data_IF_595888922961
#
_entry.id   IF_595888922961
#
_cell.length_a   1.000
_cell.length_b   1.000
_cell.length_c   1.000
_cell.angle_alpha   90.00
_cell.angle_beta   90.00
_cell.angle_gamma   90.00
#
_symmetry.space_group_name_H-M   'P 1'
#
loop_
_entity.id
_entity.type
_entity.pdbx_description
1 polymer ?
#
# COMPACT_ATOMS: atom_id res chain seq x y z
N UNK A 1 -0.37 -2.33 24.54
CA UNK A 1 0.34 -2.48 25.84
C UNK A 1 -0.54 -1.37 26.79
N UNK A 2 -1.26 -1.61 28.13
CA UNK A 2 -1.64 -0.19 28.64
C UNK A 2 -0.79 0.88 28.98
N UNK A 3 -0.92 2.08 28.88
CA UNK A 3 -0.20 2.95 29.13
C UNK A 3 -0.36 3.32 30.34
N UNK A 4 0.43 3.59 31.59
CA UNK A 4 0.26 3.56 32.81
C UNK A 4 -0.42 5.32 32.72
N UNK A 5 -1.68 5.55 32.91
CA UNK A 5 -1.81 6.96 33.62
C UNK A 5 -2.93 7.67 31.69
N UNK A 6 -3.37 6.84 31.44
CA UNK A 6 -4.31 7.41 30.56
C UNK A 6 -5.01 8.32 30.97
N UNK A 7 -5.48 9.36 30.45
CA UNK A 7 -6.42 10.49 30.74
C UNK A 7 -7.75 10.21 30.78
N UNK A 8 -8.55 9.52 32.13
CA UNK A 8 -9.82 9.15 32.39
C UNK A 8 -10.99 9.61 31.50
N UNK A 9 -11.04 11.06 30.87
CA UNK A 9 -11.97 11.43 30.32
C UNK A 9 -12.26 10.53 28.57
N UNK A 10 -10.65 10.33 27.97
CA UNK A 10 -10.47 9.98 26.91
C UNK A 10 -10.86 8.32 27.14
N UNK A 11 -10.69 7.88 28.09
CA UNK A 11 -10.95 6.36 28.05
C UNK A 11 -12.30 5.88 28.35
N UNK A 12 -12.87 7.07 29.22
CA UNK A 12 -14.23 6.68 29.09
C UNK A 12 -15.28 6.94 28.03
N UNK A 13 -14.37 8.03 27.00
CA UNK A 13 -14.74 8.46 25.42
C UNK A 13 -14.58 7.18 24.52
N UNK A 14 -13.43 6.61 24.70
CA UNK A 14 -13.31 5.50 24.08
C UNK A 14 -14.23 4.33 24.19
N UNK A 15 -14.70 3.93 25.64
CA UNK A 15 -15.45 2.85 25.77
C UNK A 15 -16.63 3.68 25.30
N UNK A 16 -17.16 4.90 25.21
CA UNK A 16 -18.59 4.67 24.71
C UNK A 16 -18.97 4.76 23.44
N UNK A 17 -17.68 4.98 22.41
CA UNK A 17 -17.72 4.76 21.02
C UNK A 17 -17.47 3.67 20.76
N UNK A 18 -16.84 2.43 21.76
CA UNK A 18 -17.08 0.82 21.23
C UNK A 18 -17.99 0.33 21.52
N UNK A 19 -19.29 0.98 22.55
CA UNK A 19 -20.66 0.12 23.26
C UNK A 19 -21.61 0.85 22.23
N UNK A 20 -21.46 2.58 21.33
CA UNK A 20 -22.39 3.18 20.87
C UNK A 20 -22.84 2.20 19.13
N UNK A 21 -23.88 2.81 18.98
CA UNK A 21 -24.39 2.31 17.69
C UNK A 21 -23.40 3.27 16.66
N UNK A 22 -23.68 2.51 15.55
CA UNK A 22 -22.39 3.40 14.42
C UNK A 22 -23.17 4.77 14.26
N UNK A 23 -24.37 5.44 14.20
CA UNK A 23 -25.11 6.15 13.94
C UNK A 23 -24.74 7.33 14.83
N UNK A 24 -24.74 6.90 16.52
CA UNK A 24 -23.81 7.99 17.19
C UNK A 24 -22.42 8.24 17.87
N UNK A 25 -21.62 7.39 17.05
CA UNK A 25 -20.33 7.16 17.08
C UNK A 25 -20.05 9.06 16.61
N UNK A 26 -20.48 9.74 15.40
CA UNK A 26 -19.91 11.12 15.49
C UNK A 26 -20.46 11.85 16.27
N UNK A 27 -21.79 11.89 17.21
CA UNK A 27 -21.52 13.09 17.65
C UNK A 27 -21.02 13.05 19.16
N UNK A 28 -20.92 11.37 19.58
CA UNK A 28 -19.78 11.27 20.73
C UNK A 28 -18.40 11.65 20.36
N UNK A 29 -17.71 11.41 19.89
CA UNK A 29 -16.84 12.00 18.74
C UNK A 29 -16.42 13.50 19.10
N UNK A 30 -17.40 14.65 18.83
CA UNK A 30 -17.45 16.05 18.99
C UNK A 30 -17.21 15.97 20.50
N UNK A 31 -17.23 15.26 21.21
CA UNK A 31 -16.87 15.42 22.70
C UNK A 31 -14.89 15.60 22.74
N UNK A 32 -14.61 14.89 22.06
CA UNK A 32 -12.66 15.21 22.10
C UNK A 32 -12.80 16.62 22.14
N UNK A 33 -13.73 17.91 21.04
CA UNK A 33 -13.19 19.17 21.16
C UNK A 33 -12.98 19.47 22.41
N UNK A 34 -13.79 19.56 23.50
CA UNK A 34 -14.28 20.12 24.30
C UNK A 34 -12.91 19.81 25.10
N UNK A 35 -12.22 18.27 25.44
CA UNK A 35 -11.61 17.77 26.03
C UNK A 35 -9.70 18.72 25.30
N UNK A 36 -9.49 18.61 24.18
CA UNK A 36 -8.81 19.60 23.74
C UNK A 36 -8.21 20.72 23.78
N UNK A 37 -9.39 21.29 23.84
CA UNK A 37 -9.86 22.85 23.83
C UNK A 37 -9.88 23.50 25.44
N UNK A 38 -10.02 22.60 26.56
CA UNK A 38 -9.98 22.48 27.94
C UNK A 38 -8.41 22.40 28.74
N UNK A 39 -7.54 21.92 27.24
CA UNK A 39 -6.17 21.47 27.90
C UNK A 39 -5.18 22.65 27.09
N UNK A 40 -4.44 23.01 27.71
CA UNK A 40 -3.47 24.75 27.25
C UNK A 40 -2.59 23.90 26.05
N UNK A 41 -2.86 25.06 25.09
CA UNK A 41 -2.08 24.98 24.21
C UNK A 41 -0.18 24.46 24.34
N UNK A 42 0.05 23.54 23.97
CA UNK A 42 1.85 23.00 24.11
C UNK A 42 1.95 22.29 25.59
N UNK A 43 1.07 22.25 26.47
CA UNK A 43 1.55 21.50 27.66
C UNK A 43 1.83 20.12 27.68
N UNK A 44 2.55 19.11 28.54
CA UNK A 44 2.93 18.02 28.42
C UNK A 44 1.62 17.37 28.35
N UNK A 45 0.56 18.14 29.11
CA UNK A 45 -0.58 17.61 29.11
C UNK A 45 -1.71 16.95 27.43
N UNK A 46 -1.56 18.26 26.75
CA UNK A 46 -2.00 17.94 25.56
C UNK A 46 -1.39 17.06 24.35
N UNK A 47 -0.15 16.75 25.20
CA UNK A 47 0.32 15.91 24.43
C UNK A 47 0.41 14.53 24.88
N UNK A 48 0.11 14.35 25.67
CA UNK A 48 -0.43 13.05 26.62
C UNK A 48 -1.86 12.26 26.02
N UNK A 49 -2.63 13.56 25.72
CA UNK A 49 -4.24 13.48 25.35
C UNK A 49 -4.22 13.08 24.01
N UNK A 50 -3.17 13.69 22.88
CA UNK A 50 -3.28 13.07 21.96
C UNK A 50 -2.45 11.59 22.13
N UNK A 51 -1.96 11.62 22.40
CA UNK A 51 -1.13 9.93 22.34
C UNK A 51 -2.13 8.58 22.93
N UNK A 52 -2.95 9.46 23.91
CA UNK A 52 -3.92 8.89 24.15
C UNK A 52 -5.09 8.38 23.09
N UNK A 53 -5.38 9.53 22.58
CA UNK A 53 -6.61 9.96 21.68
C UNK A 53 -5.93 8.65 20.06
N UNK A 54 -4.47 8.91 20.10
CA UNK A 54 -4.08 8.00 19.46
C UNK A 54 -4.00 6.05 19.60
N UNK A 55 -3.67 6.15 20.79
CA UNK A 55 -3.49 4.12 21.19
C UNK A 55 -4.76 4.26 21.54
N UNK A 56 -6.13 5.11 21.35
CA UNK A 56 -7.59 4.11 21.82
C UNK A 56 -7.87 4.05 20.62
N UNK A 57 -7.39 4.31 19.07
CA UNK A 57 -7.93 4.52 17.52
C UNK A 57 -9.09 5.81 17.44
N UNK A 58 -9.18 6.95 18.10
CA UNK A 58 -10.20 7.49 18.35
C UNK A 58 -9.45 8.46 17.19
N UNK A 59 -8.74 8.81 16.37
CA UNK A 59 -8.25 9.11 14.97
C UNK A 59 -8.55 8.39 13.95
N UNK A 60 -8.64 6.84 14.23
CA UNK A 60 -9.08 6.32 12.96
C UNK A 60 -10.81 6.33 13.03
N UNK A 61 -11.21 6.04 14.20
CA UNK A 61 -12.62 6.31 14.25
C UNK A 61 -13.04 7.76 13.63
N UNK A 62 -12.81 8.73 13.56
CA UNK A 62 -12.84 9.99 13.13
C UNK A 62 -12.82 9.59 11.79
N UNK A 63 -11.79 8.88 11.24
CA UNK A 63 -11.71 8.78 9.83
C UNK A 63 -12.88 7.80 9.42
N UNK A 64 -12.95 6.70 9.48
CA UNK A 64 -13.75 5.93 9.54
C UNK A 64 -15.27 6.58 8.79
N UNK A 65 -15.68 7.59 10.33
CA UNK A 65 -16.43 8.68 9.92
C UNK A 65 -16.60 9.54 8.65
N UNK A 66 -15.51 10.14 8.74
CA UNK A 66 -15.70 11.04 7.52
C UNK A 66 -15.28 10.39 6.12
N UNK A 67 -15.21 9.48 6.14
CA UNK A 67 -14.97 8.35 4.75
C UNK A 67 -16.50 8.25 4.19
N UNK A 68 -17.33 8.05 5.88
CA UNK A 68 -18.89 7.36 4.79
C UNK A 68 -19.57 8.48 4.13
N UNK A 69 -21.09 8.31 3.79
CA UNK A 69 -21.37 9.06 3.05
C UNK A 69 -22.04 10.15 4.17
N UNK A 70 -22.07 11.71 3.85
CA UNK A 70 -22.33 12.59 4.28
C UNK A 70 -23.66 12.78 4.79
N UNK A 71 -24.85 11.84 4.17
CA UNK A 71 -26.20 11.98 4.36
C UNK A 71 -26.38 11.31 5.11
N UNK A 72 -25.53 10.20 5.85
CA UNK A 72 -26.10 9.30 6.96
C UNK A 72 -25.50 9.56 7.96
N UNK A 73 -24.77 10.76 8.35
CA UNK A 73 -24.26 11.45 9.35
C UNK A 73 -24.84 12.59 10.60
N UNK A 74 -25.15 11.63 11.64
CA UNK A 74 -26.20 12.47 12.23
C UNK A 74 -25.47 14.46 12.55
N UNK A 75 -26.28 15.34 12.23
CA UNK A 75 -25.81 16.52 11.90
C UNK A 75 -25.34 16.99 10.45
N UNK A 76 -25.10 16.14 9.80
CA UNK A 76 -24.44 16.09 8.67
C UNK A 76 -23.27 17.29 8.50
N UNK A 77 -23.07 18.10 7.39
CA UNK A 77 -21.83 19.25 7.41
C UNK A 77 -21.19 19.59 8.52
N UNK A 78 -21.93 19.74 9.55
CA UNK A 78 -21.67 20.51 10.95
C UNK A 78 -21.13 19.87 11.70
N UNK A 79 -21.46 18.51 12.22
CA UNK A 79 -20.74 17.23 12.22
C UNK A 79 -19.24 16.99 11.65
N UNK A 80 -19.20 16.52 10.31
CA UNK A 80 -18.38 16.07 9.43
C UNK A 80 -17.02 17.56 9.39
N UNK A 81 -17.52 18.98 9.33
CA UNK A 81 -16.56 19.77 9.29
C UNK A 81 -15.84 19.98 10.69
N UNK A 82 -16.72 20.14 12.16
CA UNK A 82 -15.84 20.01 13.38
C UNK A 82 -15.27 18.49 13.60
N UNK A 83 -15.32 17.21 12.93
CA UNK A 83 -14.86 16.34 13.18
C UNK A 83 -12.77 16.51 12.19
N UNK A 84 -13.55 17.13 10.89
CA UNK A 84 -11.97 17.35 10.09
C UNK A 84 -11.45 18.26 11.04
N UNK A 85 -12.05 19.55 12.00
CA UNK A 85 -11.04 20.07 12.57
C UNK A 85 -10.54 18.88 14.11
N UNK A 86 -11.02 18.65 14.50
CA UNK A 86 -11.05 17.65 15.55
C UNK A 86 -9.64 17.02 15.04
N UNK A 87 -10.04 16.14 13.96
CA UNK A 87 -8.48 15.11 13.21
C UNK A 87 -7.74 15.79 13.16
N UNK A 88 -7.69 16.90 12.13
CA UNK A 88 -6.36 17.66 11.95
C UNK A 88 -5.49 18.10 13.63
N UNK A 89 -6.54 18.44 14.83
CA UNK A 89 -5.18 19.31 15.78
C UNK A 89 -5.07 18.05 15.92
N UNK A 90 -5.47 16.91 16.12
CA UNK A 90 -5.12 15.75 16.97
C UNK A 90 -3.77 15.18 16.52
N UNK A 91 -3.59 15.42 14.74
CA UNK A 91 -2.89 15.06 14.38
C UNK A 91 -1.67 15.69 14.45
N UNK A 92 -1.54 16.97 14.47
CA UNK A 92 -0.57 18.05 14.09
C UNK A 92 -0.33 17.98 15.59
N UNK A 93 1.32 17.60 16.05
CA UNK A 93 2.06 17.87 16.66
C UNK A 93 1.82 16.42 18.10
N UNK A 94 1.40 15.35 17.49
CA UNK A 94 1.28 14.10 18.04
C UNK A 94 2.75 13.49 17.93
N UNK A 95 3.23 12.87 18.95
CA UNK A 95 4.46 11.93 18.91
C UNK A 95 4.15 10.34 19.04
N UNK A 96 3.81 9.43 17.90
CA UNK A 96 3.12 8.39 18.08
C UNK A 96 3.47 7.43 18.42
N UNK A 97 5.14 7.18 18.98
CA UNK A 97 6.44 6.51 19.57
C UNK A 97 6.83 5.43 18.96
N UNK A 98 7.54 4.32 19.25
CA UNK A 98 7.79 3.47 18.67
C UNK A 98 7.32 2.71 16.61
N UNK A 99 5.80 2.87 17.03
CA UNK A 99 5.31 2.07 16.03
C UNK A 99 4.58 3.69 14.91
N UNK A 100 5.26 4.41 15.15
CA UNK A 100 4.86 5.42 14.10
C UNK A 100 4.71 5.60 13.12
N UNK A 101 5.03 4.13 11.94
CA UNK A 101 5.25 4.03 10.63
C UNK A 101 4.21 4.63 9.75
N UNK A 102 3.06 3.37 10.95
CA UNK A 102 1.55 3.60 10.11
C UNK A 102 0.44 4.80 10.16
N UNK A 103 1.22 5.15 11.32
CA UNK A 103 0.76 6.68 11.24
C UNK A 103 1.04 7.84 9.97
N UNK A 104 2.29 7.74 9.99
CA UNK A 104 3.14 8.94 8.83
C UNK A 104 2.50 7.96 7.37
N UNK A 105 2.87 6.50 7.41
CA UNK A 105 2.63 6.43 5.91
C UNK A 105 1.03 5.82 5.44
N UNK A 106 0.33 5.41 6.48
CA UNK A 106 -1.09 5.52 5.77
C UNK A 106 -2.05 6.61 6.37
N UNK A 107 -2.08 7.03 7.90
CA UNK A 107 -3.43 7.55 8.46
C UNK A 107 -2.92 8.44 8.13
N UNK A 108 -1.84 9.46 7.77
CA UNK A 108 -2.06 11.10 7.83
C UNK A 108 -2.39 11.10 6.24
N UNK A 109 -1.98 10.59 5.27
CA UNK A 109 -1.98 10.88 3.58
C UNK A 109 -3.46 10.32 3.52
N UNK A 110 -3.90 9.17 3.97
CA UNK A 110 -5.70 9.43 4.16
C UNK A 110 -6.29 10.15 4.75
N UNK A 111 -5.64 10.82 5.93
CA UNK A 111 -6.49 12.24 6.02
C UNK A 111 -6.73 13.02 5.45
N UNK A 112 -5.48 13.46 4.95
CA UNK A 112 -5.01 14.70 4.16
C UNK A 112 -6.06 13.89 2.72
N UNK A 113 -6.31 12.96 2.18
CA UNK A 113 -7.12 12.49 1.05
C UNK A 113 -8.84 12.84 1.33
N UNK A 114 -9.26 11.85 2.37
CA UNK A 114 -10.39 12.21 2.73
C UNK A 114 -10.50 13.90 2.81
N UNK A 115 -10.01 14.84 3.29
CA UNK A 115 -10.13 16.23 3.34
C UNK A 115 -10.44 16.75 2.30
N UNK A 116 -9.94 16.08 1.10
CA UNK A 116 -9.68 16.27 -0.73
C UNK A 116 -11.05 16.20 -1.05
N UNK A 117 -11.50 14.89 -0.39
CA UNK A 117 -12.49 14.09 -1.16
C UNK A 117 -14.07 15.18 -0.83
N UNK A 118 -13.91 15.02 0.92
CA UNK A 118 -15.02 16.12 1.43
C UNK A 118 -15.22 17.17 0.86
N UNK A 119 -13.90 18.28 0.24
CA UNK A 119 -13.81 19.47 -0.03
C UNK A 119 -14.68 19.06 -1.16
N UNK A 120 -14.49 18.44 -2.53
CA UNK A 120 -15.09 18.10 -3.65
C UNK A 120 -17.00 17.98 -3.36
N UNK A 121 -17.09 16.82 -2.33
CA UNK A 121 -18.59 16.72 -2.24
C UNK A 121 -18.76 18.80 -1.74
N UNK A 122 -18.59 19.29 -0.76
CA UNK A 122 -19.11 20.23 -0.46
C UNK A 122 -18.89 21.39 -1.56
N UNK A 123 -18.26 21.29 -2.20
CA UNK A 123 -18.15 21.84 -3.73
C UNK A 123 -19.20 21.66 -4.84
N UNK A 124 -19.23 20.27 -4.65
CA UNK A 124 -20.61 20.05 -5.68
C UNK A 124 -22.11 20.42 -4.89
N UNK A 125 -22.03 20.59 -3.34
CA UNK A 125 -23.45 20.59 -2.88
C UNK A 125 -23.27 22.31 -3.22
N UNK A 126 -22.35 23.17 -3.20
CA UNK A 126 -22.40 24.51 -3.04
C UNK A 126 -22.64 24.64 -4.49
N UNK A 127 -22.32 24.10 -5.27
CA UNK A 127 -22.81 24.75 -7.11
C UNK A 127 -24.19 24.26 -7.14
N UNK A 128 -24.33 23.78 -6.43
CA UNK A 128 -25.93 22.77 -6.99
C UNK A 128 -27.12 23.62 -5.48
N UNK A 129 -26.35 24.40 -5.41
CA UNK A 129 -27.77 24.79 -3.39
C UNK A 129 -28.15 25.99 -4.58
N UNK A 130 -29.33 26.44 -4.01
CA UNK A 130 -29.88 27.70 -4.72
C UNK A 130 -29.67 28.59 -3.68
N UNK A 131 -29.64 30.20 -4.06
CA UNK A 131 -28.70 31.20 -3.99
C UNK A 131 -29.21 32.11 -2.48
N UNK A 132 -28.52 31.85 -1.46
CA UNK A 132 -29.39 32.19 -0.10
C UNK A 132 -28.17 31.74 1.31
N UNK A 133 -28.94 31.50 2.03
CA UNK A 133 -28.46 30.97 3.72
C UNK A 133 -27.59 29.94 3.51
N UNK A 134 -28.74 28.92 2.63
CA UNK A 134 -27.45 27.58 2.61
C UNK A 134 -26.43 27.63 1.87
N UNK A 135 -26.35 28.43 0.98
CA UNK A 135 -24.67 28.79 0.13
C UNK A 135 -24.04 29.45 1.01
N UNK A 136 -23.99 30.53 2.22
CA UNK A 136 -23.24 30.22 2.86
C UNK A 136 -22.83 29.71 3.36
N UNK A 137 -23.72 28.95 4.79
CA UNK A 137 -23.92 27.64 5.19
C UNK A 137 -22.55 27.03 4.99
N UNK A 138 -22.77 26.16 3.44
CA UNK A 138 -21.84 25.63 2.68
C UNK A 138 -20.59 25.87 2.51
N UNK A 139 -20.27 26.99 2.01
CA UNK A 139 -18.96 27.82 1.90
C UNK A 139 -18.48 28.21 3.42
N UNK A 140 -19.07 28.20 4.41
CA UNK A 140 -18.30 28.00 5.87
C UNK A 140 -17.72 26.62 6.68
N UNK A 141 -18.89 25.86 6.13
CA UNK A 141 -18.17 24.72 6.14
C UNK A 141 -16.80 23.90 5.04
N UNK A 142 -17.00 24.59 4.06
CA UNK A 142 -15.92 24.29 2.82
C UNK A 142 -14.59 25.26 3.21
N UNK A 143 -14.90 26.39 4.37
CA UNK A 143 -13.96 26.92 4.70
C UNK A 143 -13.37 26.21 5.62
N UNK A 144 -14.31 25.80 6.64
CA UNK A 144 -13.37 24.93 7.88
C UNK A 144 -12.60 23.72 7.05
N UNK A 145 -13.07 22.99 6.75
CA UNK A 145 -12.45 21.89 5.56
C UNK A 145 -11.13 22.05 4.85
N UNK A 146 -11.11 23.32 4.18
CA UNK A 146 -9.64 24.38 3.86
C UNK A 146 -8.89 24.26 5.05
N UNK A 147 -9.20 24.92 5.72
CA UNK A 147 -8.62 25.55 7.03
C UNK A 147 -7.75 24.63 7.95
N UNK A 148 -8.73 23.63 8.32
CA UNK A 148 -8.41 22.17 9.09
C UNK A 148 -7.00 21.71 7.74
N UNK A 149 -7.46 21.12 6.62
CA UNK A 149 -5.98 20.85 5.42
C UNK A 149 -4.81 21.54 5.87
N UNK A 150 -5.03 22.53 5.17
CA UNK A 150 -3.71 24.27 5.51
C UNK A 150 -3.43 23.42 7.17
N UNK A 151 -3.95 23.20 8.60
CA UNK A 151 -3.07 23.09 9.30
C UNK A 151 -2.69 21.87 9.60
N UNK A 152 -3.41 20.87 8.96
CA UNK A 152 -2.36 19.63 8.77
C UNK A 152 -1.57 19.94 7.98
N UNK A 153 -1.30 20.21 7.08
CA UNK A 153 -0.17 20.49 5.95
C UNK A 153 1.31 21.19 6.75
N UNK A 154 0.64 22.10 7.35
CA UNK A 154 1.42 22.82 8.10
C UNK A 154 2.06 22.18 9.41
N UNK A 155 1.26 21.39 10.38
CA UNK A 155 2.21 20.50 10.87
C UNK A 155 3.15 18.87 10.19
N UNK A 156 2.66 19.10 9.24
CA UNK A 156 3.11 17.66 8.28
C UNK A 156 3.39 17.93 6.38
N UNK A 157 4.86 18.69 6.52
CA UNK A 157 5.11 19.48 5.49
C UNK A 157 5.57 18.08 4.46
N UNK A 158 5.37 16.65 4.89
CA UNK A 158 6.05 16.01 3.82
C UNK A 158 4.28 16.00 3.37
N UNK A 159 3.20 15.94 3.87
CA UNK A 159 2.04 15.86 2.60
C UNK A 159 1.14 16.79 1.70
N UNK A 160 1.85 17.73 1.66
CA UNK A 160 2.03 18.61 0.41
C UNK A 160 2.38 18.06 -0.77
N UNK A 161 3.19 17.26 -0.90
CA UNK A 161 3.60 16.60 -2.32
C UNK A 161 2.31 15.77 -2.57
N UNK A 162 1.28 14.94 -1.33
CA UNK A 162 0.70 14.10 -1.79
C UNK A 162 -0.63 14.66 -2.07
N UNK A 163 -0.87 16.02 -1.57
CA UNK A 163 -2.05 16.88 -1.67
C UNK A 163 -1.98 17.46 -2.92
N UNK A 164 -1.21 17.87 -3.43
CA UNK A 164 -0.81 18.55 -4.71
C UNK A 164 -0.87 17.68 -6.17
N UNK A 165 -0.07 16.35 -5.68
CA UNK A 165 -0.21 15.54 -6.40
C UNK A 165 -1.75 14.94 -6.88
N UNK A 166 -2.81 14.77 -6.03
CA UNK A 166 -4.04 14.47 -5.95
C UNK A 166 -4.90 15.07 -6.97
N UNK A 167 -6.06 14.13 -7.42
CA UNK A 167 -6.38 14.57 -8.57
C UNK A 167 -7.93 15.11 -7.90
N UNK A 168 -8.17 14.92 -6.63
CA UNK A 168 -9.41 15.81 -6.01
C UNK A 168 -8.80 17.31 -5.90
N UNK A 169 -7.60 17.66 -5.70
CA UNK A 169 -7.33 18.96 -5.43
C UNK A 169 -6.97 19.48 -6.83
N UNK A 170 -6.30 19.00 -7.95
CA UNK A 170 -7.10 19.46 -9.30
C UNK A 170 -8.06 20.32 -9.07
N UNK A 171 -9.02 18.85 -8.89
CA UNK A 171 -10.64 19.20 -9.75
C UNK A 171 -10.97 20.45 -8.31
N UNK A 172 -10.93 20.22 -7.44
CA UNK A 172 -11.05 21.61 -6.67
C UNK A 172 -10.38 22.96 -7.11
N UNK A 173 -9.40 23.13 -7.73
CA UNK A 173 -8.61 23.96 -8.39
C UNK A 173 -9.46 24.54 -9.48
N UNK A 174 -9.93 23.70 -10.30
CA UNK A 174 -10.91 23.75 -11.55
C UNK A 174 -12.45 23.64 -11.76
N UNK A 175 -12.77 25.21 -10.35
CA UNK A 175 -14.12 25.71 -10.23
C UNK A 175 -14.59 27.10 -10.95
N UNK A 176 -15.33 27.20 -11.75
CA UNK A 176 -15.93 28.02 -12.18
C UNK A 176 -16.11 29.41 -11.19
N UNK A 177 -16.46 28.48 -10.10
CA UNK A 177 -17.44 29.81 -8.79
C UNK A 177 -15.92 30.43 -8.09
N UNK A 178 -16.62 31.92 -8.09
CA UNK A 178 -15.57 32.70 -7.49
C UNK A 178 -15.24 32.58 -6.12
N UNK A 179 -16.31 32.23 -5.24
CA UNK A 179 -15.90 32.08 -3.84
C UNK A 179 -15.25 30.88 -3.07
N UNK A 180 -15.41 29.49 -3.99
CA UNK A 180 -14.82 28.43 -3.84
C UNK A 180 -13.27 28.94 -4.51
N UNK A 181 -13.44 29.17 -5.97
CA UNK A 181 -11.92 29.36 -6.33
C UNK A 181 -11.01 29.89 -5.65
N UNK A 182 -11.35 31.28 -5.16
CA UNK A 182 -10.66 31.96 -3.93
C UNK A 182 -10.34 31.42 -2.83
N UNK A 183 -11.13 30.78 -2.37
CA UNK A 183 -10.40 29.60 -1.34
C UNK A 183 -9.62 28.58 -1.90
N UNK A 184 -9.42 28.30 -2.77
CA UNK A 184 -8.85 27.03 -2.64
C UNK A 184 -7.59 27.38 -3.74
N UNK A 185 -7.46 28.98 -4.56
CA UNK A 185 -6.33 29.69 -4.44
C UNK A 185 -5.49 30.24 -3.96
N UNK A 186 -6.18 30.33 -2.19
CA UNK A 186 -5.38 31.01 -1.44
C UNK A 186 -4.71 30.29 -0.67
N UNK A 187 -5.55 28.75 -0.65
CA UNK A 187 -5.05 27.61 -0.10
C UNK A 187 -4.00 27.33 -0.48
N UNK A 188 -3.66 27.29 -1.95
CA UNK A 188 -2.94 27.10 -2.69
C UNK A 188 -1.26 27.81 -2.37
N UNK A 189 -1.61 29.07 -2.39
CA UNK A 189 -0.60 30.01 -1.79
C UNK A 189 0.00 30.22 -0.91
N UNK A 190 -0.75 29.48 0.34
CA UNK A 190 -0.39 29.69 1.80
C UNK A 190 0.41 28.12 1.86
N UNK A 191 0.00 26.81 0.84
CA UNK A 191 0.96 25.95 0.60
C UNK A 191 2.48 26.01 0.64
N UNK A 192 2.49 27.22 -0.95
CA UNK A 192 3.50 27.97 -1.40
C UNK A 192 4.38 28.35 -0.54
N UNK A 193 4.13 29.11 0.11
CA UNK A 193 4.51 30.16 1.41
C UNK A 193 5.31 29.13 2.44
N UNK A 194 4.91 28.48 2.95
CA UNK A 194 5.06 27.07 4.38
C UNK A 194 6.07 26.24 3.47
N UNK A 195 6.47 25.80 2.00
CA UNK A 195 7.09 25.18 1.24
C UNK A 195 7.21 25.24 -0.04
N UNK A 196 7.98 25.91 -1.01
CA UNK A 196 8.32 26.14 -2.19
C UNK A 196 8.81 25.25 -2.44
N UNK A 197 10.17 24.39 -2.27
CA UNK A 197 10.84 23.45 -2.41
C UNK A 197 10.26 22.18 -3.08
N UNK A 198 8.89 21.67 -2.10
CA UNK A 198 7.96 20.61 -2.19
C UNK A 198 7.78 20.53 -3.67
N UNK A 199 7.73 21.44 -4.73
CA UNK A 199 6.68 21.60 -5.82
C UNK A 199 7.65 21.32 -6.95
N UNK A 200 9.13 21.20 -7.07
CA UNK A 200 9.64 20.10 -8.06
C UNK A 200 10.06 18.18 -7.85
N UNK A 201 9.51 17.70 -6.56
CA UNK A 201 9.18 16.38 -6.14
C UNK A 201 8.39 15.95 -6.55
N UNK A 202 6.97 16.94 -7.14
CA UNK A 202 5.64 16.47 -7.75
C UNK A 202 6.06 16.10 -9.01
N UNK A 203 5.13 15.27 -9.39
CA UNK A 203 5.37 14.54 -11.09
C UNK A 203 5.04 15.84 -12.29
N UNK A 204 5.93 15.80 -12.91
CA UNK A 204 6.05 16.44 -14.27
C UNK A 204 4.33 16.92 -14.43
N UNK A 205 3.00 16.07 -15.09
CA UNK A 205 2.15 16.32 -15.49
C UNK A 205 1.22 16.94 -14.55
N UNK A 206 1.34 16.62 -13.01
CA UNK A 206 0.71 17.37 -12.20
C UNK A 206 1.10 18.91 -11.98
N UNK A 207 2.34 18.73 -11.93
CA UNK A 207 2.72 20.11 -11.90
C UNK A 207 2.27 21.09 -13.06
N UNK A 208 2.31 20.75 -14.28
CA UNK A 208 1.82 21.30 -15.84
C UNK A 208 -0.01 21.28 -15.34
N UNK A 209 -0.25 20.78 -15.25
CA UNK A 209 -1.65 20.86 -14.50
C UNK A 209 -2.44 21.88 -13.56
N UNK A 210 -1.19 21.99 -12.45
CA UNK A 210 -1.53 23.38 -11.52
C UNK A 210 -1.66 24.18 -12.28
N UNK A 211 -0.34 24.01 -12.83
CA UNK A 211 0.07 25.89 -13.41
C UNK A 211 -1.10 26.10 -15.02
N UNK A 212 -1.35 25.37 -15.97
CA UNK A 212 -2.07 25.62 -16.78
C UNK A 212 -3.58 25.66 -16.49
N UNK A 213 -3.87 25.47 -14.76
CA UNK A 213 -5.03 25.71 -14.40
C UNK A 213 -4.99 27.46 -13.97
N UNK A 214 -4.06 27.98 -13.60
CA UNK A 214 -3.55 29.20 -12.56
C UNK A 214 -3.82 29.85 -13.86
N UNK A 215 -2.61 29.57 -14.98
CA UNK A 215 -2.44 30.67 -16.39
C UNK A 215 -4.35 30.80 -16.54
N UNK A 216 -4.87 29.58 -16.66
CA UNK A 216 -6.08 29.56 -16.86
C UNK A 216 -6.92 30.86 -16.58
N UNK A 217 -7.16 30.24 -15.04
CA UNK A 217 -7.53 31.77 -14.05
C UNK A 217 -6.79 32.64 -14.04
N UNK A 218 -6.09 33.07 -14.57
CA UNK A 218 -5.14 34.42 -14.77
C UNK A 218 -6.03 34.90 -16.05
N UNK A 219 -6.02 34.58 -16.79
CA UNK A 219 -6.02 34.89 -18.23
C UNK A 219 -7.65 34.96 -18.78
N UNK A 220 -8.27 33.86 -18.80
CA UNK A 220 -10.15 34.07 -18.79
C UNK A 220 -10.92 34.86 -17.74
N UNK A 221 -10.33 34.31 -16.27
CA UNK A 221 -11.41 34.72 -15.20
C UNK A 221 -11.54 36.61 -15.31
N UNK A 222 -12.88 36.79 -14.85
CA UNK A 222 -13.56 38.15 -15.06
C UNK A 222 -12.94 38.71 -13.68
N UNK A 223 -13.04 37.76 -12.40
CA UNK A 223 -12.65 37.85 -11.34
C UNK A 223 -11.25 38.85 -10.92
N UNK A 224 -10.94 40.11 -10.43
CA UNK A 224 -9.99 40.79 -10.43
C UNK A 224 -9.34 39.74 -8.73
N UNK A 225 -9.76 39.78 -8.07
CA UNK A 225 -9.32 39.12 -6.91
C UNK A 225 -8.46 37.21 -6.95
N UNK A 226 -9.26 36.50 -8.26
CA UNK A 226 -8.78 35.52 -9.03
C UNK A 226 -7.74 36.10 -9.85
N UNK A 227 -7.69 36.79 -10.62
CA UNK A 227 -6.52 37.08 -11.21
C UNK A 227 -5.24 37.76 -10.35
N UNK A 228 -5.85 38.66 -9.69
CA UNK A 228 -4.37 39.22 -8.44
C UNK A 228 -3.87 37.78 -7.88
N UNK A 229 -4.93 36.71 -6.98
CA UNK A 229 -3.86 35.69 -6.70
C UNK A 229 -3.37 34.59 -7.40
N UNK A 230 -3.60 34.59 -8.85
CA UNK A 230 -2.97 33.90 -9.90
C UNK A 230 -1.60 34.47 -10.38
N UNK A 231 -1.88 35.92 -10.47
CA UNK A 231 -0.79 36.30 -10.54
C UNK A 231 0.10 36.24 -9.94
N UNK A 232 0.27 36.87 -8.47
CA UNK A 232 0.82 36.41 -7.43
C UNK A 232 1.79 35.26 -7.03
N UNK A 233 0.81 33.74 -7.43
CA UNK A 233 1.35 32.35 -7.15
C UNK A 233 2.32 32.63 -8.30
N UNK A 234 1.96 32.84 -9.60
CA UNK A 234 2.95 32.86 -10.23
C UNK A 234 4.41 33.71 -10.20
N UNK A 235 4.42 34.77 -9.98
CA UNK A 235 5.31 35.22 -9.07
C UNK A 235 6.58 35.01 -8.45
N UNK A 236 5.57 34.33 -6.98
CA UNK A 236 6.46 33.55 -6.06
C UNK A 236 7.09 32.14 -6.68
N UNK A 237 6.24 31.67 -7.40
CA UNK A 237 6.66 30.22 -8.37
C UNK A 237 7.71 30.52 -9.45
N UNK A 238 7.92 31.52 -10.19
CA UNK A 238 9.11 31.73 -11.20
C UNK A 238 9.98 32.34 -10.15
N UNK A 239 9.59 33.21 -8.80
CA UNK A 239 10.87 33.49 -7.96
C UNK A 239 11.79 32.77 -7.27
N UNK A 240 10.76 31.73 -6.80
CA UNK A 240 11.24 30.57 -6.15
C UNK A 240 11.85 29.33 -6.85
N UNK A 241 11.90 29.08 -8.19
CA UNK A 241 12.38 27.85 -8.78
C UNK A 241 12.74 28.42 -9.84
N UNK A 242 13.92 27.85 -10.38
CA UNK A 242 14.30 28.81 -12.57
C UNK A 242 13.84 27.28 -13.06
N UNK A 243 13.42 26.21 -12.75
CA UNK A 243 13.22 25.41 -13.57
C UNK A 243 11.64 25.57 -14.21
N UNK A 244 10.66 25.90 -13.16
CA UNK A 244 9.30 26.87 -13.64
C UNK A 244 9.51 27.91 -14.47
N UNK A 245 10.31 29.12 -13.93
CA UNK A 245 11.01 30.41 -15.19
C UNK A 245 11.09 29.58 -15.96
N UNK A 246 12.22 29.13 -16.25
CA UNK A 246 12.71 28.48 -17.70
C UNK A 246 11.31 27.77 -18.29
N UNK A 247 10.68 26.67 -17.38
CA UNK A 247 9.22 26.39 -18.10
C UNK A 247 8.31 27.06 -19.02
N UNK A 248 8.27 28.48 -18.14
CA UNK A 248 7.38 29.40 -18.18
C UNK A 248 7.86 30.24 -19.49
N UNK A 249 8.65 30.22 -19.75
CA UNK A 249 9.97 31.27 -20.71
C UNK A 249 9.92 30.58 -21.72
N UNK A 250 10.48 29.22 -22.23
CA UNK A 250 10.65 28.58 -23.19
C UNK A 250 10.16 27.31 -23.62
N UNK A 251 9.29 26.88 -22.97
CA UNK A 251 8.28 25.71 -23.19
C UNK A 251 7.35 25.78 -24.38
N UNK A 252 7.25 24.79 -25.61
CA UNK A 252 6.43 25.23 -26.58
C UNK A 252 4.72 25.02 -25.65
N UNK A 253 4.21 24.95 -24.48
CA UNK A 253 3.42 24.47 -23.90
C UNK A 253 2.60 25.91 -23.37
N UNK A 254 3.66 26.97 -23.01
CA UNK A 254 3.36 28.46 -22.86
C UNK A 254 3.56 29.45 -23.96
N UNK A 255 3.93 29.16 -25.33
CA UNK A 255 4.67 29.64 -25.89
C UNK A 255 3.69 31.02 -26.38
N UNK A 256 3.63 32.45 -26.28
CA UNK A 256 3.05 33.21 -26.87
C UNK A 256 2.02 33.98 -25.18
N UNK A 257 2.43 33.09 -24.08
CA UNK A 257 1.76 33.96 -22.77
C UNK A 257 2.11 35.25 -22.47
N UNK A 258 3.50 35.66 -22.94
CA UNK A 258 4.21 36.76 -22.19
C UNK A 258 2.80 37.81 -23.56
N UNK A 259 3.21 37.37 -24.78
CA UNK A 259 1.88 38.55 -25.70
C UNK A 259 0.49 38.74 -24.97
N UNK A 260 0.27 38.05 -24.15
CA UNK A 260 -1.38 36.88 -23.66
C UNK A 260 -1.35 38.28 -22.18
N UNK A 261 -0.11 38.18 -21.63
CA UNK A 261 -0.20 39.44 -20.32
C UNK A 261 -0.04 40.61 -20.52
N UNK A 262 0.90 40.77 -21.70
CA UNK A 262 1.10 42.34 -22.09
C UNK A 262 0.02 43.17 -22.36
N UNK A 263 -0.92 41.82 -22.85
CA UNK A 263 -2.61 43.04 -23.65
C UNK A 263 -3.27 43.49 -22.63
N UNK A 264 -2.91 42.12 -21.25
CA UNK A 264 -4.26 42.80 -19.68
C UNK A 264 -3.46 43.78 -19.10
N UNK A 265 -2.39 44.49 -19.57
CA UNK A 265 -1.56 45.35 -18.67
C UNK A 265 -2.28 46.83 -18.66
N UNK A 266 -2.73 47.04 -19.65
CA UNK A 266 -3.64 48.27 -20.05
C UNK A 266 -4.96 48.33 -18.86
N UNK A 267 -5.64 47.47 -18.30
CA UNK A 267 -7.09 47.38 -17.92
C UNK A 267 -7.11 46.73 -16.52
N UNK A 268 -6.25 46.67 -15.59
CA UNK A 268 -6.36 46.20 -14.11
C UNK A 268 -5.59 47.26 -12.89
N UNK A 269 -6.07 47.21 -11.65
CA UNK A 269 -5.48 47.62 -10.99
C UNK A 269 -4.55 46.93 -9.69
N UNK A 270 -4.29 45.54 -10.43
CA UNK A 270 -3.31 44.77 -9.95
C UNK A 270 -1.74 44.67 -10.59
N UNK A 271 -1.53 45.81 -11.23
CA UNK A 271 -0.77 46.49 -12.17
C UNK A 271 1.08 45.88 -11.76
N UNK A 272 1.30 46.18 -10.58
CA UNK A 272 2.18 45.91 -10.05
C UNK A 272 2.71 44.72 -9.89
N UNK A 273 2.30 43.78 -9.49
CA UNK A 273 2.54 42.21 -9.12
C UNK A 273 2.78 41.70 -10.84
N UNK A 274 1.88 42.36 -12.03
CA UNK A 274 1.58 41.59 -13.12
C UNK A 274 2.92 42.13 -13.88
N UNK A 275 3.42 43.35 -13.39
CA UNK A 275 4.37 43.73 -14.18
C UNK A 275 5.69 43.20 -13.44
N UNK A 276 5.94 42.79 -12.16
CA UNK A 276 7.05 42.21 -11.57
C UNK A 276 7.04 40.94 -12.70
N UNK A 277 5.70 40.27 -12.89
CA UNK A 277 5.55 38.87 -13.19
C UNK A 277 6.42 38.92 -15.35
N UNK A 278 5.72 39.60 -15.86
CA UNK A 278 6.24 40.09 -17.18
C UNK A 278 7.83 40.78 -17.21
N UNK A 279 8.27 41.38 -16.46
CA UNK A 279 9.67 41.65 -15.98
C UNK A 279 10.59 40.28 -15.74
N UNK A 280 10.22 39.59 -14.97
CA UNK A 280 10.89 38.13 -14.52
C UNK A 280 10.43 37.36 -15.88
N UNK A 281 9.86 37.50 -16.79
CA UNK A 281 9.20 36.62 -17.82
C UNK A 281 10.08 36.85 -19.14
N UNK A 282 10.75 38.18 -19.14
CA UNK A 282 11.55 39.16 -20.22
C UNK A 282 12.52 38.74 -19.72
N UNK A 283 13.83 38.16 -20.37
CA UNK A 283 14.91 38.12 -20.19
C UNK A 283 15.74 38.95 -20.72
N UNK A 284 16.59 38.89 -20.08
CA UNK A 284 17.80 39.85 -20.85
C UNK A 284 18.59 38.86 -21.65
N UNK A 285 19.05 39.74 -23.24
CA UNK A 285 18.83 38.66 -23.92
C UNK A 285 20.11 37.78 -24.19
N UNK A 286 21.15 38.19 -23.42
CA UNK A 286 21.88 37.13 -23.06
C UNK A 286 21.84 35.71 -21.99
N UNK A 287 20.67 36.02 -21.30
CA UNK A 287 20.49 34.79 -20.59
C UNK A 287 19.46 33.59 -21.09
N UNK A 288 18.73 34.03 -21.98
CA UNK A 288 17.68 33.38 -22.94
C UNK A 288 18.32 32.69 -23.90
N UNK A 289 19.56 33.11 -24.52
CA UNK A 289 20.57 32.20 -25.58
C UNK A 289 21.04 31.29 -25.05
N UNK A 290 21.82 31.36 -23.90
CA UNK A 290 21.96 30.16 -23.28
C UNK A 290 21.14 28.98 -22.52
N UNK A 291 20.43 29.90 -21.66
CA UNK A 291 18.90 29.35 -20.85
C UNK A 291 18.40 28.10 -22.31
N UNK A 292 18.26 28.81 -23.38
CA UNK A 292 17.59 27.52 -24.69
C UNK A 292 18.71 26.81 -25.07
N UNK A 293 19.28 26.99 -25.11
CA UNK A 293 21.07 26.38 -25.45
C UNK A 293 21.08 25.20 -24.16
N UNK A 294 21.01 25.19 -23.08
CA UNK A 294 21.35 24.56 -21.95
C UNK A 294 19.87 23.27 -22.35
N UNK A 295 18.44 23.76 -22.29
CA UNK A 295 17.11 23.34 -21.95
C UNK A 295 17.36 22.07 -23.70
N UNK A 296 17.78 22.76 -24.83
CA UNK A 296 17.59 21.82 -25.93
C UNK A 296 18.23 20.71 -25.55
N UNK A 297 19.71 21.48 -24.90
CA UNK A 297 20.70 20.27 -24.61
C UNK A 297 20.26 19.29 -23.85
N UNK A 298 19.60 19.55 -22.43
CA UNK A 298 19.19 18.53 -21.82
C UNK A 298 17.78 17.82 -22.20
N UNK A 299 17.46 18.44 -22.69
CA UNK A 299 16.41 17.46 -24.05
C UNK A 299 16.71 16.47 -24.76
N UNK A 300 17.69 16.86 -25.72
CA UNK A 300 18.44 15.82 -26.31
C UNK A 300 18.92 14.68 -25.56
N UNK A 301 19.69 15.26 -24.23
CA UNK A 301 20.24 14.29 -23.35
C UNK A 301 19.30 13.11 -22.80
N UNK A 302 18.00 13.55 -22.43
CA UNK A 302 16.83 12.94 -22.16
C UNK A 302 15.73 11.95 -22.59
N UNK A 303 15.69 12.47 -24.16
CA UNK A 303 15.16 11.71 -25.10
C UNK A 303 16.54 10.64 -25.84
N UNK A 304 17.89 10.97 -25.77
CA UNK A 304 18.60 9.89 -26.43
C UNK A 304 18.59 8.22 -25.46
N UNK A 305 18.46 9.19 -23.82
CA UNK A 305 18.54 8.27 -22.57
C UNK A 305 17.42 7.39 -22.57
N UNK A 306 16.31 8.13 -22.64
CA UNK A 306 15.14 7.13 -22.69
C UNK A 306 14.54 6.16 -23.63
N UNK A 307 15.26 6.64 -25.02
CA UNK A 307 15.37 5.89 -26.38
C UNK A 307 16.54 4.48 -25.85
N UNK A 308 17.85 4.84 -25.20
CA UNK A 308 18.52 3.97 -25.21
C UNK A 308 17.91 2.75 -23.95
N UNK A 309 17.28 3.50 -22.78
CA UNK A 309 16.44 2.05 -21.87
C UNK A 309 15.39 1.68 -22.78
N UNK A 310 14.55 2.12 -23.24
CA UNK A 310 13.90 1.43 -24.21
C UNK A 310 14.57 0.61 -24.97
N UNK A 311 15.52 0.24 -25.86
CA UNK A 311 16.05 -0.41 -26.80
C UNK A 311 16.76 -1.63 -26.30
N UNK A 312 17.36 -0.86 -24.86
CA UNK A 312 18.00 -2.21 -24.19
C UNK A 312 16.88 -2.98 -23.16
N UNK A 313 15.61 -2.30 -22.97
CA UNK A 313 14.57 -3.71 -22.73
C UNK A 313 14.22 -4.53 -23.45
N UNK A 314 13.92 -3.96 -24.92
CA UNK A 314 13.55 -4.21 -25.92
C UNK A 314 14.53 -5.71 -26.29
N UNK A 315 15.76 -5.45 -25.89
CA UNK A 315 16.72 -6.85 -26.64
C UNK A 315 16.90 -7.51 -25.52
N UNK A 316 16.21 -7.30 -24.38
CA UNK A 316 16.26 -8.64 -23.33
C UNK A 316 14.95 -9.48 -23.35
N UNK A 317 13.62 -9.08 -24.19
CA UNK A 317 12.44 -9.36 -24.50
C UNK A 317 12.60 -10.68 -24.71
N UNK A 318 13.41 -10.69 -26.15
CA UNK A 318 12.90 -11.87 -26.29
C UNK A 318 13.57 -13.47 -25.47
N UNK A 319 14.64 -13.02 -24.95
CA UNK A 319 15.17 -14.31 -23.71
C UNK A 319 14.10 -14.40 -22.71
N UNK A 320 13.31 -13.55 -22.28
CA UNK A 320 12.58 -13.38 -21.12
C UNK A 320 11.33 -14.06 -22.13
N UNK A 321 10.45 -13.81 -22.70
CA UNK A 321 9.36 -14.84 -23.80
C UNK A 321 10.13 -15.99 -24.01
N UNK A 322 11.28 -16.42 -24.11
CA UNK A 322 11.73 -17.73 -24.49
C UNK A 322 11.90 -18.54 -23.07
N UNK A 323 12.33 -18.04 -21.93
CA UNK A 323 12.46 -18.52 -20.97
C UNK A 323 10.92 -18.80 -20.03
N UNK A 324 10.07 -18.09 -20.45
CA UNK A 324 8.63 -18.11 -20.07
C UNK A 324 7.94 -18.98 -21.06
N UNK A 325 7.84 -18.88 -22.52
CA UNK A 325 7.77 -20.82 -23.15
C UNK A 325 7.94 -21.65 -22.41
N UNK A 326 9.36 -21.64 -22.11
CA UNK A 326 10.33 -22.86 -21.54
C UNK A 326 9.49 -23.31 -20.38
N UNK A 327 9.17 -22.45 -19.29
CA UNK A 327 8.93 -22.38 -17.88
C UNK A 327 7.04 -23.21 -18.30
N UNK A 328 6.42 -22.43 -19.18
CA UNK A 328 5.40 -22.87 -19.52
C UNK A 328 4.81 -24.81 -19.80
N UNK A 329 5.63 -24.90 -21.22
CA UNK A 329 6.14 -25.86 -21.61
C UNK A 329 6.45 -27.40 -20.88
N UNK A 330 7.49 -26.61 -19.77
CA UNK A 330 8.02 -27.76 -18.99
C UNK A 330 6.63 -28.24 -17.97
N UNK A 331 5.99 -27.53 -16.97
CA UNK A 331 4.94 -27.33 -16.21
C UNK A 331 3.81 -27.86 -17.03
N UNK A 332 3.19 -27.61 -18.05
CA UNK A 332 2.08 -28.61 -19.05
C UNK A 332 2.65 -29.67 -19.04
N UNK A 333 4.19 -30.35 -19.30
CA UNK A 333 4.70 -31.57 -19.25
C UNK A 333 4.57 -32.36 -17.82
N UNK A 334 4.98 -31.50 -17.04
CA UNK A 334 4.72 -31.89 -15.48
C UNK A 334 3.43 -32.46 -15.15
N UNK A 335 2.67 -31.45 -15.35
CA UNK A 335 1.18 -31.50 -14.77
C UNK A 335 0.36 -33.01 -15.83
N UNK A 336 0.69 -33.10 -16.88
CA UNK A 336 0.18 -33.97 -17.59
C UNK A 336 0.69 -35.38 -17.27
N UNK A 337 2.27 -35.74 -16.53
CA UNK A 337 2.97 -36.89 -16.55
C UNK A 337 2.04 -37.74 -15.01
N UNK A 338 1.81 -35.97 -14.01
CA UNK A 338 1.12 -36.35 -12.71
C UNK A 338 -0.12 -36.59 -13.05
N UNK A 339 -1.20 -36.43 -13.75
CA UNK A 339 -2.17 -37.17 -13.94
C UNK A 339 -2.27 -38.04 -14.73
N UNK A 340 -1.05 -38.63 -15.43
CA UNK A 340 -1.06 -39.91 -16.12
C UNK A 340 -0.86 -40.93 -14.61
N UNK A 341 0.33 -40.44 -14.01
CA UNK A 341 0.89 -40.95 -12.98
C UNK A 341 -0.50 -41.44 -11.91
N UNK A 342 -1.34 -40.68 -11.53
CA UNK A 342 -2.78 -40.54 -11.11
C UNK A 342 -3.59 -41.45 -11.38
N UNK A 343 -3.80 -41.72 -12.41
CA UNK A 343 -4.56 -42.38 -13.40
C UNK A 343 -4.19 -44.06 -13.09
N UNK A 344 -2.68 -44.44 -13.66
CA UNK A 344 -2.27 -45.28 -12.89
C UNK A 344 -1.84 -45.56 -11.83
N UNK A 345 -2.04 -45.08 -11.07
CA UNK A 345 -2.37 -45.46 -9.66
C UNK A 345 -3.62 -46.10 -9.23
N UNK A 346 -4.92 -45.15 -9.73
CA UNK A 346 -6.09 -45.57 -9.44
C UNK A 346 -6.72 -46.45 -9.91
N UNK A 347 -5.91 -47.20 -11.01
CA UNK A 347 -6.11 -48.28 -11.88
C UNK A 347 -5.22 -49.03 -11.06
N UNK A 348 -4.32 -48.70 -10.63
CA UNK A 348 -4.05 -50.08 -9.74
C UNK A 348 -4.35 -50.11 -8.43
N UNK A 349 -5.25 -49.60 -7.50
CA UNK A 349 -5.80 -49.46 -6.87
C UNK A 349 -7.26 -50.58 -7.00
N UNK A 350 -7.82 -50.18 -7.81
CA UNK A 350 -8.35 -50.81 -7.99
C UNK A 350 -8.45 -51.90 -8.60
N UNK A 351 -7.46 -52.65 -8.91
CA UNK A 351 -6.79 -54.18 -9.64
C UNK A 351 -7.15 -54.81 -8.25
N UNK A 352 -6.34 -54.10 -7.09
CA UNK A 352 -5.98 -54.52 -6.05
C UNK A 352 -7.23 -54.56 -5.44
N UNK A 353 -7.87 -53.82 -5.60
CA UNK A 353 -9.33 -54.05 -4.47
C UNK A 353 -10.12 -55.30 -5.41
N UNK A 354 -10.35 -55.54 -6.16
CA UNK A 354 -11.29 -56.60 -7.59
C UNK A 354 -10.15 -57.36 -6.87
N UNK A 355 -8.66 -57.97 -6.73
CA UNK A 355 -8.38 -59.06 -6.56
C UNK A 355 -8.30 -59.43 -5.10
N UNK A 356 -8.76 -58.23 -4.16
CA UNK A 356 -8.84 -58.84 -2.83
C UNK A 356 -10.54 -59.19 -2.46
N UNK A 357 -10.93 -58.64 -2.99
CA UNK A 357 -12.89 -59.53 -3.43
C UNK A 357 -12.91 -60.20 -4.16
N UNK A 358 -11.69 -61.18 -5.13
CA UNK A 358 -12.14 -62.15 -5.68
C UNK A 358 -11.20 -63.20 -4.68
N UNK A 359 -10.07 -62.92 -3.90
CA UNK A 359 -9.71 -64.02 -3.03
C UNK A 359 -10.65 -64.04 -1.52
N UNK A 360 -11.45 -62.94 -1.48
CA UNK A 360 -12.23 -63.23 0.33
C UNK A 360 -13.19 -63.97 -0.33
N UNK A 361 -13.59 -63.79 -1.97
CA UNK A 361 -14.77 -65.31 -2.10
C UNK A 361 -14.31 -66.39 -2.07
N UNK A 362 -12.59 -66.39 -2.74
CA UNK A 362 -12.37 -68.05 -2.98
C UNK A 362 -12.34 -68.37 -1.58
N UNK A 363 -11.46 -67.65 -0.63
CA UNK A 363 -11.60 -68.05 0.79
C UNK A 363 -13.07 -68.61 1.77
N UNK A 364 -13.74 -67.55 1.36
CA UNK A 364 -15.03 -68.11 1.85
C UNK A 364 -15.97 -69.73 1.47
N UNK A 365 -15.58 -69.91 -0.50
CA UNK A 365 -16.21 -70.56 -0.94
C UNK A 365 -14.90 -71.87 -0.62
N UNK A 366 -13.61 -71.92 -0.45
CA UNK A 366 -12.84 -72.97 0.60
C UNK A 366 -13.61 -73.37 1.58
N UNK A 367 -13.96 -72.21 2.51
CA UNK A 367 -14.33 -72.51 3.99
C UNK A 367 -15.68 -73.27 3.85
N UNK A 368 -17.00 -72.53 3.39
CA UNK A 368 -18.31 -73.40 3.36
C UNK A 368 -18.53 -74.97 2.75
N UNK A 369 -17.36 -75.27 1.01
CA UNK A 369 -16.82 -76.59 0.83
C UNK A 369 -16.21 -77.48 2.36
N UNK A 370 -15.61 -76.88 3.28
CA UNK A 370 -14.85 -77.56 4.14
C UNK A 370 -16.32 -78.20 5.21
N UNK A 371 -17.00 -76.98 5.33
CA UNK A 371 -18.24 -76.91 6.54
C UNK A 371 -19.34 -77.61 5.98
N UNK A 372 -19.59 -78.35 4.46
CA UNK A 372 -20.72 -78.92 3.85
C UNK A 372 -20.31 -80.59 4.22
N UNK A 373 -18.64 -80.15 4.70
CA UNK A 373 -17.89 -82.19 4.37
C UNK A 373 -17.66 -82.41 6.17
N UNK A 374 -17.70 -81.61 7.12
CA UNK A 374 -18.09 -81.83 8.88
C UNK A 374 -18.88 -81.92 9.23
N UNK A 375 -18.70 -82.62 10.05
CA UNK A 375 -19.95 -83.14 10.82
C UNK A 375 -20.48 -82.60 12.01
N UNK A 376 -21.68 -81.66 12.46
CA UNK A 376 -21.98 -80.99 13.14
C UNK A 376 -21.25 -80.57 14.42
N UNK A 377 -20.90 -81.91 14.72
CA UNK A 377 -20.41 -82.31 16.48
C UNK A 377 -19.14 -82.16 16.85
N UNK A 378 -18.16 -81.83 15.25
CA UNK A 378 -17.41 -81.67 15.01
C UNK A 378 -16.11 -80.33 14.66
N UNK A 379 -17.62 -79.23 14.22
CA UNK A 379 -17.74 -77.98 14.08
C UNK A 379 -16.64 -77.00 14.98
N UNK A 380 -16.80 -77.51 16.33
CA UNK A 380 -15.95 -76.25 17.66
C UNK A 380 -14.81 -76.65 17.67
N UNK A 381 -14.27 -78.53 17.46
CA UNK A 381 -13.09 -78.62 17.91
C UNK A 381 -12.24 -78.25 16.11
N UNK A 382 -12.92 -78.13 15.22
CA UNK A 382 -12.10 -77.85 13.88
C UNK A 382 -11.85 -75.99 13.84
N UNK A 383 -12.91 -75.34 14.45
CA UNK A 383 -12.69 -73.54 14.50
C UNK A 383 -11.50 -73.44 15.46
N UNK A 384 -11.48 -74.19 16.64
CA UNK A 384 -10.44 -73.88 17.41
C UNK A 384 -9.21 -74.08 16.79
N UNK A 385 -8.88 -75.48 16.53
CA UNK A 385 -7.47 -75.55 15.69
C UNK A 385 -7.14 -74.79 14.50
N UNK A 386 -8.06 -74.16 14.21
CA UNK A 386 -8.37 -72.75 12.79
C UNK A 386 -7.45 -71.27 13.94
N UNK A 387 -8.47 -71.18 14.70
CA UNK A 387 -7.94 -70.12 15.68
C UNK A 387 -6.51 -69.78 16.56
N UNK A 388 -6.15 -71.40 17.02
CA UNK A 388 -5.40 -71.19 17.15
C UNK A 388 -3.94 -71.24 15.88
N UNK A 389 -3.90 -71.88 14.97
CA UNK A 389 -3.43 -71.45 14.02
C UNK A 389 -2.96 -70.26 13.15
N UNK A 390 -4.10 -69.72 13.51
CA UNK A 390 -4.48 -68.33 13.04
C UNK A 390 -3.09 -67.45 13.87
N UNK A 391 -3.92 -67.64 15.31
CA UNK A 391 -3.03 -67.10 16.59
C UNK A 391 -1.54 -67.31 16.20
N UNK A 392 -1.03 -68.47 16.14
CA UNK A 392 -0.06 -68.33 15.49
C UNK A 392 0.67 -67.80 14.58
N UNK A 393 0.40 -67.58 13.41
CA UNK A 393 0.84 -67.24 12.14
C UNK A 393 0.81 -65.57 12.63
N UNK A 394 -0.54 -65.00 13.33
CA UNK A 394 -0.44 -63.58 13.75
C UNK A 394 0.87 -63.21 14.62
N UNK A 395 1.03 -63.66 15.56
CA UNK A 395 2.56 -64.01 16.36
C UNK A 395 3.57 -64.44 16.06
N UNK A 396 4.00 -64.92 14.35
CA UNK A 396 5.23 -65.40 14.05
C UNK A 396 5.60 -63.98 13.19
N UNK A 397 4.32 -63.49 12.70
CA UNK A 397 4.01 -62.17 11.62
C UNK A 397 5.06 -61.08 12.52
N UNK A 398 3.91 -60.62 14.01
CA UNK A 398 4.01 -59.41 14.92
C UNK A 398 5.68 -59.66 14.99
N UNK A 399 5.91 -61.07 15.24
CA UNK A 399 7.63 -60.92 15.70
C UNK A 399 8.61 -60.79 14.99
N UNK A 400 8.27 -61.24 13.72
CA UNK A 400 9.06 -60.85 12.41
C UNK A 400 9.19 -59.72 12.75
N UNK A 401 7.79 -58.70 12.27
CA UNK A 401 7.76 -57.07 12.13
C UNK A 401 8.21 -56.53 12.98
N UNK A 402 8.66 -56.60 14.45
CA UNK A 402 9.07 -56.44 15.63
C UNK A 402 10.68 -56.03 15.23
N UNK A 403 11.56 -57.58 15.03
CA UNK A 403 12.77 -57.44 14.72
C UNK A 403 13.14 -56.43 14.00
N UNK A 404 12.89 -56.52 12.63
CA UNK A 404 13.07 -55.65 11.36
C UNK A 404 12.70 -54.12 11.72
N UNK A 405 11.77 -53.96 12.73
CA UNK A 405 11.80 -52.45 13.06
C UNK A 405 12.88 -52.09 14.21
N UNK A 406 13.43 -52.69 15.37
CA UNK A 406 14.32 -52.70 16.11
C UNK A 406 15.85 -52.88 14.40
N UNK A 407 15.51 -53.91 13.53
CA UNK A 407 17.30 -53.89 12.56
C UNK A 407 17.33 -52.54 12.11
N UNK A 408 15.51 -51.85 11.77
CA UNK A 408 15.97 -50.39 10.68
C UNK A 408 16.29 -49.66 11.74
N UNK A 409 16.27 -49.72 12.84
CA UNK A 409 16.95 -48.53 13.55
C UNK A 409 17.86 -48.49 13.86
N UNK A 410 18.98 -49.97 14.06
CA UNK A 410 20.21 -50.19 14.52
C UNK A 410 21.31 -49.58 13.06
N UNK A 411 20.43 -49.75 12.15
CA UNK A 411 20.95 -50.04 10.45
C UNK A 411 22.11 -48.77 10.59
N UNK A 412 21.02 -47.53 10.55
CA UNK A 412 22.53 -46.32 10.51
C UNK A 412 23.96 -46.12 10.84
N UNK A 413 23.85 -46.75 12.74
CA UNK A 413 24.62 -46.60 13.00
C UNK A 413 25.71 -48.29 12.95
N UNK A 414 25.12 -48.84 12.35
CA UNK A 414 25.82 -50.22 11.71
C UNK A 414 26.60 -50.05 10.52
N UNK A 415 25.61 -49.36 9.75
CA UNK A 415 26.31 -48.52 8.47
C UNK A 415 27.93 -47.53 8.54
N UNK A 416 27.63 -46.78 9.14
CA UNK A 416 28.25 -46.01 9.55
C UNK A 416 29.80 -46.43 10.31
N UNK A 417 29.56 -47.42 11.28
CA UNK A 417 30.62 -48.44 11.46
C UNK A 417 30.89 -49.63 10.45
N UNK A 418 30.06 -49.80 9.79
CA UNK A 418 30.88 -50.48 8.70
C UNK A 418 31.97 -49.24 7.66
N UNK A 419 31.08 -48.14 7.50
CA UNK A 419 31.90 -47.47 6.90
C UNK A 419 33.38 -47.11 7.70
N UNK A 420 33.09 -46.79 8.70
CA UNK A 420 34.45 -46.54 9.35
C UNK A 420 35.59 -47.50 9.24
N UNK A 421 35.15 -48.72 9.33
CA UNK A 421 36.19 -49.61 9.80
C UNK A 421 36.70 -49.83 7.87
N UNK A 422 35.90 -49.48 7.13
CA UNK A 422 36.46 -49.82 5.83
C UNK A 422 37.32 -48.74 5.47
N UNK A 423 37.55 -46.98 5.61
CA UNK A 423 37.69 -46.28 6.18
C UNK A 423 39.40 -46.67 6.53
N UNK A 424 38.64 -46.83 8.12
CA UNK A 424 40.36 -47.86 8.48
C UNK A 424 41.32 -48.56 7.67
N UNK A 425 40.85 -49.73 7.46
CA UNK A 425 40.99 -50.60 6.73
C UNK A 425 42.17 -50.05 5.14
N UNK A 426 41.54 -49.15 4.74
CA UNK A 426 41.66 -48.25 3.46
C UNK A 426 43.62 -47.57 4.07
N UNK A 427 43.02 -47.02 4.84
CA UNK A 427 44.20 -46.05 5.33
C UNK A 427 45.40 -46.70 6.08
N UNK A 428 45.39 -47.95 6.42
CA UNK A 428 46.31 -48.89 6.64
C UNK A 428 46.83 -49.51 5.67
N UNK A 429 46.17 -49.88 4.92
CA UNK A 429 46.64 -50.21 3.66
C UNK A 429 47.73 -49.30 3.26
N UNK A 430 47.16 -47.81 2.88
CA UNK A 430 48.18 -47.20 2.55
C UNK A 430 49.05 -46.60 3.33
N UNK A 431 49.16 -46.82 4.25
CA UNK A 431 50.36 -46.26 5.26
C UNK A 431 51.38 -47.71 4.97
N UNK A 432 50.79 -48.81 5.00
CA UNK A 432 51.63 -50.04 4.58
C UNK A 432 52.12 -49.62 3.53
N UNK A 433 51.96 -49.31 2.04
CA UNK A 433 51.97 -49.04 1.20
C UNK A 433 53.36 -47.97 0.75
N UNK A 434 52.65 -46.80 1.93
CA UNK A 434 54.12 -45.68 1.44
C UNK A 434 55.11 -46.13 2.35
N UNK A 435 55.26 -47.18 3.52
CA UNK A 435 56.13 -47.63 4.20
C UNK A 435 57.44 -48.06 3.63
N UNK A 436 56.69 -49.11 2.54
CA UNK A 436 57.06 -50.43 1.51
C UNK A 436 58.12 -49.35 0.84
N UNK A 437 57.31 -48.14 -0.37
CA UNK A 437 58.16 -47.27 -0.79
C UNK A 437 59.00 -46.79 -0.50
N UNK A 438 58.74 -46.12 1.42
CA UNK A 438 60.01 -45.47 1.77
C UNK A 438 61.22 -46.88 2.40
N UNK A 439 61.40 -48.22 1.71
CA UNK A 439 61.90 -48.84 2.77
C UNK A 439 62.55 -49.36 1.52
N UNK A 440 61.99 -49.44 -0.11
CA UNK A 440 62.37 -49.82 -1.15
C UNK A 440 63.17 -48.11 -1.45
N UNK A 441 63.22 -47.06 -0.93
CA UNK A 441 63.72 -45.62 -1.43
C UNK A 441 64.96 -45.46 -0.75
N UNK A 442 65.29 -46.20 0.39
CA UNK A 442 66.24 -46.24 1.18
C UNK A 442 67.50 -47.27 0.87
#
# INVERSE_FOLDING_TARGET
>A
MKPAGTDPRILSLAAEVAKSPEQNVPVILLKLKEIINNTPLGSSELKKVKQDIYCYDLIQYCLLVLSQDSSRIQGGWSTISQLTQILSHCCVGLEPGEDGEEFYKELLPSAAENFLVLGRRLQTCFINATKGEEQDKLLHFFQIVTDSLFWLLGGHIQLIQNVLQSDHFLHLLQTDNVQIGATVMTLLQNILQINSGNLLKIEGKALHSILDEILFKLLSTPSPVIRSTATKLLLVLAESHQEILILLRLSACYKGLRSLLNKQETLTEFSRELRQLVDLLTPKIQQEVEEQKLHKAACLIQAYWKGFQTRKRLKKLPSAVIALQRSFRAKRTKMLLELNRQKEEEDLRLRLQLQKQRAMRLSRESRLSMLEIIHPGQVEKYNREIEEKSALTIQKHWRGYRERKNFRQQRPSLTEYKAAVTLQRAASIKISSLGLERWLSG
#
